data_IF_683752858412
#
_entry.id   IF_683752858412
#
_cell.length_a   1.000
_cell.length_b   1.000
_cell.length_c   1.000
_cell.angle_alpha   90.00
_cell.angle_beta   90.00
_cell.angle_gamma   90.00
#
_symmetry.space_group_name_H-M   'P 1'
#
loop_
_entity.id
_entity.type
_entity.pdbx_description
1 polymer ?
#
# COMPACT_ATOMS: atom_id res chain seq x y z
N UNK A 1 -22.84 40.74 -51.21
CA UNK A 1 -23.22 39.52 -50.24
C UNK A 1 -24.68 39.29 -49.73
N UNK A 2 -25.09 38.12 -50.39
CA UNK A 2 -26.68 37.64 -50.30
C UNK A 2 -27.09 37.35 -49.27
N UNK A 3 -28.20 37.83 -48.45
CA UNK A 3 -28.65 37.71 -47.04
C UNK A 3 -28.42 35.80 -47.09
N UNK A 4 -28.81 35.15 -48.32
CA UNK A 4 -28.85 33.73 -48.45
C UNK A 4 -27.36 33.36 -47.40
N UNK A 5 -26.53 34.00 -48.43
CA UNK A 5 -24.88 33.83 -47.60
C UNK A 5 -24.97 34.00 -46.70
N UNK A 6 -25.02 35.38 -46.22
CA UNK A 6 -25.11 35.54 -44.42
C UNK A 6 -25.49 34.56 -43.72
N UNK A 7 -27.00 33.70 -44.23
CA UNK A 7 -27.35 32.75 -43.52
C UNK A 7 -26.54 31.62 -43.10
N UNK A 8 -26.03 30.91 -44.15
CA UNK A 8 -25.22 30.08 -44.48
C UNK A 8 -23.96 29.93 -43.47
N UNK A 9 -23.28 31.13 -43.99
CA UNK A 9 -22.32 31.58 -43.07
C UNK A 9 -22.25 31.24 -41.23
N UNK A 10 -23.45 31.94 -40.82
CA UNK A 10 -24.01 31.74 -39.50
C UNK A 10 -24.47 30.41 -39.15
N UNK A 11 -24.89 29.63 -39.80
CA UNK A 11 -25.47 28.54 -39.15
C UNK A 11 -24.09 27.67 -39.17
N UNK A 12 -22.93 27.02 -39.94
CA UNK A 12 -21.67 26.87 -40.06
C UNK A 12 -20.62 27.16 -38.57
N UNK A 13 -20.65 28.86 -38.64
CA UNK A 13 -20.35 28.92 -37.01
C UNK A 13 -20.50 28.28 -36.27
N UNK A 14 -22.20 28.47 -35.64
CA UNK A 14 -22.84 27.85 -35.06
C UNK A 14 -23.02 26.32 -35.36
N UNK A 15 -23.05 25.35 -36.08
CA UNK A 15 -22.40 24.20 -36.14
C UNK A 15 -20.89 24.08 -35.72
N UNK A 16 -19.95 24.46 -35.93
CA UNK A 16 -18.51 24.41 -35.62
C UNK A 16 -18.22 24.53 -33.86
N UNK A 17 -19.10 26.00 -33.52
CA UNK A 17 -19.14 26.10 -31.88
C UNK A 17 -19.72 25.00 -30.76
N UNK A 18 -20.69 24.53 -31.34
CA UNK A 18 -21.44 23.61 -30.76
C UNK A 18 -20.84 21.74 -30.59
N UNK A 19 -20.28 21.70 -31.67
CA UNK A 19 -19.25 20.20 -32.00
C UNK A 19 -18.25 20.71 -31.06
N UNK A 20 -17.29 22.15 -31.62
CA UNK A 20 -15.92 22.33 -30.75
C UNK A 20 -16.69 21.69 -28.69
N UNK A 21 -17.65 22.07 -28.38
CA UNK A 21 -17.83 22.43 -27.48
C UNK A 21 -18.27 20.97 -26.55
N UNK A 22 -19.36 20.30 -27.55
CA UNK A 22 -19.43 18.73 -27.58
C UNK A 22 -18.55 17.75 -27.35
N UNK A 23 -17.54 17.97 -27.91
CA UNK A 23 -16.23 17.25 -28.31
C UNK A 23 -15.44 17.60 -26.87
N UNK A 24 -15.50 18.70 -26.66
CA UNK A 24 -14.41 19.17 -25.01
C UNK A 24 -14.92 18.67 -23.86
N UNK A 25 -16.62 18.61 -23.84
CA UNK A 25 -17.08 17.96 -22.70
C UNK A 25 -17.36 16.39 -22.98
N UNK A 26 -17.12 16.10 -24.19
CA UNK A 26 -17.21 14.60 -23.78
C UNK A 26 -15.82 13.69 -23.85
N UNK A 27 -14.32 14.95 -24.08
CA UNK A 27 -13.19 14.39 -23.64
C UNK A 27 -12.90 14.44 -22.38
N UNK A 28 -13.39 15.79 -21.64
CA UNK A 28 -13.24 15.69 -20.34
C UNK A 28 -13.94 14.65 -19.29
N UNK A 29 -15.33 13.53 -20.25
CA UNK A 29 -16.12 12.68 -19.67
C UNK A 29 -15.21 11.66 -19.63
N UNK A 30 -14.50 11.13 -20.96
CA UNK A 30 -13.85 10.35 -21.04
C UNK A 30 -12.50 9.83 -20.50
N UNK A 31 -12.34 11.41 -20.49
CA UNK A 31 -10.70 11.70 -19.83
C UNK A 31 -10.71 11.38 -18.05
N UNK A 32 -11.93 10.63 -17.57
CA UNK A 32 -12.28 10.57 -15.98
C UNK A 32 -11.32 10.99 -15.18
N UNK A 33 -11.88 12.02 -14.58
CA UNK A 33 -10.64 12.60 -13.46
C UNK A 33 -9.67 11.95 -12.84
N UNK A 34 -8.53 11.61 -12.87
CA UNK A 34 -7.42 10.81 -12.72
C UNK A 34 -7.36 11.89 -11.00
N UNK A 35 -7.80 13.11 -10.21
CA UNK A 35 -7.78 12.84 -9.11
C UNK A 35 -8.43 12.10 -8.07
N UNK A 36 -9.84 11.29 -8.47
CA UNK A 36 -10.41 10.59 -7.47
C UNK A 36 -9.19 9.03 -7.00
N UNK A 37 -8.90 8.73 -7.75
CA UNK A 37 -7.33 7.85 -7.65
C UNK A 37 -6.89 7.85 -6.12
N UNK A 38 -6.20 9.35 -6.59
CA UNK A 38 -5.24 10.03 -5.71
C UNK A 38 -5.96 10.10 -4.48
N UNK A 39 -7.05 10.94 -4.16
CA UNK A 39 -7.46 11.54 -2.95
C UNK A 39 -7.72 9.61 -2.12
N UNK A 40 -7.82 8.89 -2.48
CA UNK A 40 -8.75 7.74 -1.74
C UNK A 40 -6.93 7.17 -0.75
N UNK A 41 -6.20 7.09 -1.73
CA UNK A 41 -4.75 6.74 -1.38
C UNK A 41 -4.29 7.26 -0.02
N UNK A 42 -4.06 8.67 -0.39
CA UNK A 42 -4.06 9.45 0.44
C UNK A 42 -4.63 10.04 2.02
N UNK A 43 -5.69 9.42 2.02
CA UNK A 43 -7.02 9.41 3.03
C UNK A 43 -6.31 8.15 3.65
N UNK A 44 -5.94 6.69 3.04
CA UNK A 44 -5.37 5.69 3.52
C UNK A 44 -4.04 6.34 4.57
N UNK A 45 -2.90 6.19 3.92
CA UNK A 45 -1.57 6.95 4.07
C UNK A 45 -1.92 7.58 5.19
N UNK A 46 -2.77 9.06 5.17
CA UNK A 46 -2.81 10.12 6.51
C UNK A 46 -3.79 9.34 7.83
N UNK A 47 -4.80 8.49 7.66
CA UNK A 47 -5.14 7.53 8.44
C UNK A 47 -4.41 6.63 9.24
N UNK A 48 -3.03 5.89 8.25
CA UNK A 48 -2.50 5.18 9.22
C UNK A 48 -0.94 5.48 9.77
N UNK A 49 -1.11 6.72 8.92
CA UNK A 49 0.39 7.94 9.66
C UNK A 49 -0.39 8.27 11.04
N UNK A 50 -1.32 8.43 10.97
CA UNK A 50 -1.90 9.29 12.30
C UNK A 50 -2.01 8.30 13.63
N UNK A 51 -2.20 7.61 13.20
CA UNK A 51 -1.90 6.13 14.07
C UNK A 51 -0.56 5.98 14.69
N UNK A 52 0.34 5.72 13.70
CA UNK A 52 2.00 5.86 13.94
C UNK A 52 2.07 6.65 14.39
N UNK A 53 1.80 7.92 14.28
CA UNK A 53 2.44 9.30 14.69
C UNK A 53 1.84 9.66 16.48
N UNK A 54 0.84 8.30 16.83
CA UNK A 54 0.25 8.28 18.32
C UNK A 54 1.30 7.26 19.05
N UNK A 55 1.93 6.55 18.55
CA UNK A 55 2.80 5.31 19.34
C UNK A 55 3.73 6.29 20.00
N UNK A 56 4.60 6.45 19.28
CA UNK A 56 5.28 7.46 20.08
C UNK A 56 6.24 8.85 19.64
N UNK A 57 6.67 9.63 20.23
CA UNK A 57 7.49 11.06 20.10
C UNK A 57 8.25 11.01 18.96
N UNK A 58 9.44 9.83 19.35
CA UNK A 58 10.21 9.68 18.26
C UNK A 58 10.36 9.36 17.02
N UNK A 59 8.99 8.34 16.78
CA UNK A 59 8.49 7.66 15.40
C UNK A 59 8.03 9.08 14.90
N UNK A 60 7.57 10.28 15.13
CA UNK A 60 7.37 11.46 14.44
C UNK A 60 8.03 11.96 13.66
N UNK A 61 9.89 11.99 14.46
CA UNK A 61 10.76 12.75 13.95
C UNK A 61 11.09 12.03 12.56
N UNK A 62 11.11 10.78 13.03
CA UNK A 62 11.52 9.65 11.69
C UNK A 62 10.63 9.80 10.58
N UNK A 63 9.03 9.63 10.79
CA UNK A 63 8.06 9.96 9.95
C UNK A 63 8.46 11.41 9.01
N UNK A 64 9.27 12.48 9.16
CA UNK A 64 8.98 13.70 8.84
C UNK A 64 10.38 13.79 8.01
N UNK A 65 11.34 13.25 8.62
CA UNK A 65 12.34 13.16 7.43
C UNK A 65 11.75 11.97 6.16
N UNK A 66 11.08 11.29 6.31
CA UNK A 66 10.72 9.95 5.17
C UNK A 66 10.64 10.82 3.35
N UNK A 67 10.92 10.51 2.66
CA UNK A 67 10.52 10.46 1.18
C UNK A 67 8.76 10.20 1.34
N UNK A 68 8.00 10.64 0.10
CA UNK A 68 6.43 10.57 -0.30
C UNK A 68 6.58 8.90 -0.60
N UNK A 69 7.69 8.15 -1.59
CA UNK A 69 7.53 6.56 -1.74
C UNK A 69 7.80 5.97 -0.13
N UNK A 70 8.34 6.33 0.77
CA UNK A 70 8.27 5.48 2.23
C UNK A 70 7.16 5.11 2.76
N UNK A 71 6.81 7.04 2.65
CA UNK A 71 5.10 7.15 3.53
C UNK A 71 4.18 6.20 2.55
N UNK A 72 3.96 6.21 1.82
CA UNK A 72 3.43 5.02 0.81
C UNK A 72 3.39 3.63 1.11
N UNK A 73 4.60 3.12 1.50
CA UNK A 73 4.95 2.23 1.70
C UNK A 73 4.81 1.42 3.43
N UNK A 74 4.46 2.85 4.34
CA UNK A 74 4.27 3.07 5.53
C UNK A 74 2.83 2.57 5.99
N UNK A 75 2.03 2.77 4.87
CA UNK A 75 0.90 2.05 4.94
C UNK A 75 0.10 0.83 4.64
N UNK A 76 1.25 -0.27 4.21
CA UNK A 76 1.47 -1.46 3.70
C UNK A 76 2.09 -2.03 5.42
N UNK A 77 2.75 -1.83 5.95
CA UNK A 77 3.44 -1.90 7.18
C UNK A 77 2.26 -2.28 8.57
N UNK A 78 2.62 -3.63 8.46
CA UNK A 78 1.43 -4.08 10.04
C UNK A 78 1.97 -3.75 11.02
N UNK A 79 2.15 -3.10 12.11
CA UNK A 79 2.69 -3.05 13.70
C UNK A 79 2.58 -3.99 14.18
N UNK A 80 3.13 -4.80 15.12
CA UNK A 80 2.94 -5.63 16.16
C UNK A 80 1.91 -5.76 16.72
N UNK A 81 1.10 -4.70 17.23
CA UNK A 81 0.32 -4.51 18.06
C UNK A 81 -1.36 -4.66 17.31
N UNK A 82 -0.99 -4.67 16.13
CA UNK A 82 -2.31 -5.23 15.25
C UNK A 82 -2.67 -6.43 15.36
N UNK A 83 -1.64 -7.23 15.58
CA UNK A 83 -1.44 -8.74 15.34
C UNK A 83 -2.39 -9.77 16.38
N UNK A 84 -3.27 -9.79 16.24
CA UNK A 84 -4.28 -10.23 17.33
C UNK A 84 -4.41 -11.89 18.10
N UNK A 85 -3.34 -12.79 16.89
CA UNK A 85 -2.97 -14.27 17.27
C UNK A 85 -1.74 -14.32 17.75
N UNK A 86 -1.57 -14.85 18.64
CA UNK A 86 -0.49 -15.54 19.44
C UNK A 86 0.18 -17.16 19.10
N UNK A 87 1.45 -17.52 19.26
CA UNK A 87 1.68 -18.87 19.06
C UNK A 87 1.14 -19.82 19.77
N UNK A 88 0.47 -19.23 21.17
CA UNK A 88 -0.01 -20.15 22.10
C UNK A 88 -1.43 -20.31 21.08
N UNK A 89 -2.18 -20.05 20.51
CA UNK A 89 -3.22 -19.80 19.69
C UNK A 89 -3.49 -20.91 18.78
N UNK A 90 -2.44 -21.48 18.25
CA UNK A 90 -1.81 -22.27 17.99
C UNK A 90 -1.72 -24.23 17.88
N UNK A 91 -2.49 -24.61 18.20
CA UNK A 91 -2.45 -26.10 19.11
C UNK A 91 -1.77 -27.24 18.49
N UNK A 92 -0.80 -27.86 18.52
CA UNK A 92 -0.36 -28.73 18.30
C UNK A 92 0.59 -28.55 16.59
N UNK A 93 1.40 -27.18 16.76
CA UNK A 93 2.76 -27.12 16.32
C UNK A 93 3.78 -26.44 17.46
N UNK A 94 3.61 -26.69 18.67
CA UNK A 94 4.75 -26.52 19.26
C UNK A 94 5.79 -26.57 18.83
N UNK A 95 6.23 -27.94 18.33
CA UNK A 95 7.71 -28.11 17.83
C UNK A 95 7.97 -27.52 16.59
N UNK A 96 7.24 -26.98 15.98
CA UNK A 96 7.42 -26.08 14.07
C UNK A 96 7.78 -25.01 15.02
N UNK A 97 6.87 -24.23 16.05
CA UNK A 97 6.79 -23.16 16.45
C UNK A 97 8.24 -22.90 17.14
N UNK A 98 8.74 -24.18 18.02
CA UNK A 98 10.00 -24.15 18.63
C UNK A 98 11.53 -23.68 17.51
N UNK A 99 11.18 -24.63 16.87
CA UNK A 99 12.12 -24.28 15.50
C UNK A 99 12.22 -23.15 14.68
N UNK A 100 11.07 -22.45 14.80
CA UNK A 100 10.64 -21.02 13.76
C UNK A 100 11.69 -20.18 14.89
N UNK A 101 10.88 -20.32 15.72
CA UNK A 101 11.71 -18.92 17.07
C UNK A 101 12.79 -19.14 17.22
N UNK A 102 13.85 -20.47 17.55
CA UNK A 102 15.21 -20.47 16.80
C UNK A 102 16.17 -20.07 15.72
N UNK A 103 15.22 -20.13 14.65
CA UNK A 103 15.69 -20.13 13.79
C UNK A 103 15.47 -18.35 12.69
N UNK A 104 14.66 -18.07 13.22
CA UNK A 104 14.08 -16.85 13.32
C UNK A 104 14.26 -15.74 13.82
N UNK A 105 13.35 -15.98 15.41
CA UNK A 105 13.08 -14.94 16.55
C UNK A 105 14.50 -14.70 16.96
N UNK A 106 15.48 -15.84 16.84
CA UNK A 106 16.46 -15.26 17.45
C UNK A 106 17.54 -14.34 17.15
N UNK A 107 17.64 -14.81 15.76
CA UNK A 107 18.78 -13.65 14.78
C UNK A 107 17.87 -12.78 14.78
N UNK A 108 16.69 -12.10 14.29
CA UNK A 108 15.83 -11.21 14.75
C UNK A 108 16.17 -10.37 16.03
N UNK A 109 16.35 -10.84 17.01
CA UNK A 109 16.38 -10.11 18.12
C UNK A 109 17.58 -9.93 18.80
N UNK A 110 18.63 -11.20 18.41
CA UNK A 110 20.06 -11.25 18.92
C UNK A 110 20.75 -10.79 17.37
N UNK A 111 20.95 -9.60 16.66
CA UNK A 111 21.69 -9.84 15.40
C UNK A 111 23.26 -9.87 15.84
N UNK A 112 23.55 -9.22 16.78
CA UNK A 112 25.01 -9.15 17.11
C UNK A 112 25.61 -10.52 17.18
N UNK A 113 25.13 -11.27 17.90
CA UNK A 113 25.64 -12.67 18.19
C UNK A 113 25.06 -13.59 16.85
N UNK A 114 24.56 -13.18 15.89
CA UNK A 114 24.67 -14.09 14.69
C UNK A 114 25.97 -13.93 13.46
N UNK A 115 25.81 -12.34 12.99
CA UNK A 115 26.87 -12.10 12.76
C UNK A 115 28.49 -12.08 12.87
N UNK A 116 28.98 -12.44 14.27
CA UNK A 116 29.97 -12.75 14.14
C UNK A 116 30.17 -14.35 14.13
N UNK A 117 29.53 -15.24 14.45
CA UNK A 117 29.84 -16.15 14.28
C UNK A 117 29.73 -16.98 12.25
N UNK A 118 29.78 -16.13 11.78
CA UNK A 118 29.39 -16.48 9.96
C UNK A 118 28.46 -16.67 9.72
N UNK A 119 27.90 -16.67 8.08
CA UNK A 119 27.44 -16.67 7.64
C UNK A 119 26.60 -18.13 7.71
N UNK A 120 26.65 -19.37 7.99
CA UNK A 120 26.34 -20.36 8.75
C UNK A 120 24.95 -20.37 9.65
N UNK A 121 24.76 -19.00 10.66
CA UNK A 121 24.04 -18.93 11.78
C UNK A 121 23.33 -18.08 11.28
N UNK A 122 23.15 -17.37 9.99
CA UNK A 122 22.39 -16.30 10.07
C UNK A 122 20.78 -16.74 9.16
N UNK A 123 20.16 -15.92 9.74
CA UNK A 123 18.68 -16.19 9.43
C UNK A 123 18.17 -17.20 7.93
N UNK A 124 17.47 -18.07 7.90
CA UNK A 124 17.07 -18.55 6.79
C UNK A 124 16.10 -17.01 5.40
N UNK A 125 16.51 -16.69 4.43
CA UNK A 125 16.43 -16.19 3.66
C UNK A 125 14.75 -16.48 3.39
N UNK A 126 14.27 -17.21 3.45
CA UNK A 126 12.52 -17.41 3.85
C UNK A 126 12.41 -18.64 4.38
N UNK A 127 10.89 -19.15 5.24
CA UNK A 127 10.33 -19.72 5.78
C UNK A 127 9.38 -19.91 4.61
N UNK A 128 8.78 -21.20 4.04
CA UNK A 128 7.74 -21.85 3.48
C UNK A 128 6.79 -22.88 4.29
N UNK A 129 5.77 -22.54 4.82
CA UNK A 129 4.30 -23.31 5.52
C UNK A 129 3.54 -23.40 4.41
N UNK A 130 3.49 -24.98 4.40
CA UNK A 130 3.05 -26.14 3.30
C UNK A 130 2.20 -27.07 4.05
N UNK A 131 0.93 -27.54 3.89
CA UNK A 131 -0.03 -28.26 4.30
C UNK A 131 -1.26 -28.35 3.73
N UNK A 132 -2.51 -28.65 3.89
CA UNK A 132 -4.09 -29.39 3.18
C UNK A 132 -4.86 -27.79 3.71
N UNK A 133 -5.68 -27.40 2.90
CA UNK A 133 -6.39 -26.23 3.31
C UNK A 133 -7.16 -26.34 4.37
N UNK A 134 -7.08 -25.04 5.38
CA UNK A 134 -7.55 -25.27 6.48
C UNK A 134 -6.91 -25.63 7.72
N UNK A 135 -5.17 -25.99 7.54
CA UNK A 135 -4.14 -26.04 9.02
C UNK A 135 -3.97 -24.65 9.32
N UNK A 136 -4.03 -23.47 9.79
CA UNK A 136 -3.89 -22.52 10.15
C UNK A 136 -2.72 -21.78 9.58
N UNK A 137 -2.46 -22.24 8.61
CA UNK A 137 -0.85 -21.13 7.67
C UNK A 137 -1.38 -19.61 7.95
N UNK A 138 -1.83 -19.28 7.45
CA UNK A 138 -2.56 -17.73 7.67
C UNK A 138 -2.58 -16.62 8.76
N UNK A 139 -2.63 -17.53 10.05
CA UNK A 139 -2.90 -17.40 11.44
C UNK A 139 -1.26 -17.47 12.15
N UNK A 140 -0.31 -18.32 11.47
CA UNK A 140 1.00 -18.47 11.52
C UNK A 140 2.11 -17.42 10.85
N UNK A 141 1.41 -16.80 9.93
CA UNK A 141 2.63 -15.80 8.77
C UNK A 141 1.74 -14.39 9.05
#
# INVERSE_FOLDING_TARGET
MNRNDAFKLISECVLLTTASFSVYYLLNTLMGDPSHRNNDEKKRTAKHLSKLKKQSPEMKQVLDSLSNYEKIMLAYLIPPTDIEVSFNDIGGLEDVVSDLRESVILPLVYPQLFTQYGSLLAAPKGVLLYGPPGCGKNNAS
#
